data_IF_910532853859
#
_entry.id   IF_910532853859
#
_cell.length_a   1.000
_cell.length_b   1.000
_cell.length_c   1.000
_cell.angle_alpha   90.00
_cell.angle_beta   90.00
_cell.angle_gamma   90.00
#
_symmetry.space_group_name_H-M   'P 1'
#
loop_
_entity.id
_entity.type
_entity.pdbx_description
1 polymer ?
#
# COMPACT_ATOMS: atom_id res chain seq x y z
N UNK A 1 4.68 -6.80 17.00
CA UNK A 1 6.32 -6.81 16.14
C UNK A 1 6.76 -5.29 16.10
N UNK A 2 7.76 -4.73 15.83
CA UNK A 2 8.32 -3.61 15.52
C UNK A 2 9.53 -3.31 15.03
N UNK A 3 9.63 -2.38 13.96
CA UNK A 3 10.78 -2.39 13.00
C UNK A 3 11.75 -1.54 13.59
N UNK A 4 12.64 -1.33 13.63
CA UNK A 4 13.78 -0.34 14.63
C UNK A 4 14.52 -0.08 13.53
N UNK A 5 15.34 1.40 13.58
CA UNK A 5 15.99 2.20 12.70
C UNK A 5 16.96 1.19 11.85
N UNK A 6 17.38 0.44 12.70
CA UNK A 6 18.31 -1.03 12.50
C UNK A 6 18.09 -1.99 11.67
N UNK A 7 16.54 -2.00 11.71
CA UNK A 7 15.74 -2.69 10.72
C UNK A 7 15.49 -2.71 9.58
N UNK A 8 15.09 -1.23 9.72
CA UNK A 8 15.14 -0.76 8.33
C UNK A 8 15.83 -0.35 7.48
N UNK A 9 17.29 0.45 8.19
CA UNK A 9 18.63 0.00 7.20
C UNK A 9 18.61 -1.17 6.75
N UNK A 10 18.73 -2.26 7.59
CA UNK A 10 19.10 -3.69 7.04
C UNK A 10 18.10 -3.86 5.59
N UNK A 11 16.81 -3.75 5.80
CA UNK A 11 16.28 -4.04 4.30
C UNK A 11 16.37 -3.20 3.36
N UNK A 12 17.14 -1.99 3.82
CA UNK A 12 17.09 -0.93 2.57
C UNK A 12 18.16 -1.29 2.20
N UNK A 13 19.29 -1.78 2.50
CA UNK A 13 20.77 -2.13 2.20
C UNK A 13 20.60 -3.67 1.33
N UNK A 14 19.87 -4.09 2.06
CA UNK A 14 19.88 -5.59 1.36
C UNK A 14 19.30 -5.58 0.22
N UNK A 15 18.54 -4.85 -0.35
CA UNK A 15 17.12 -4.77 -1.17
C UNK A 15 18.47 -3.61 -2.20
N UNK A 16 19.33 -2.80 -1.90
CA UNK A 16 20.16 -1.74 -2.72
C UNK A 16 21.02 -2.74 -3.57
N UNK A 17 21.93 -3.96 -2.65
CA UNK A 17 22.48 -5.01 -2.82
C UNK A 17 22.13 -5.75 -4.39
N UNK A 18 21.05 -5.54 -4.10
CA UNK A 18 20.58 -6.66 -5.22
C UNK A 18 19.49 -5.58 -6.27
N UNK A 19 19.50 -4.17 -6.27
CA UNK A 19 19.00 -3.05 -7.27
C UNK A 19 17.67 -3.42 -7.09
N UNK A 20 17.14 -3.19 -5.53
CA UNK A 20 15.62 -2.89 -5.11
C UNK A 20 15.53 -2.03 -4.88
N UNK A 21 14.66 -1.02 -5.12
CA UNK A 21 14.78 0.32 -3.98
C UNK A 21 13.37 -0.20 -3.03
N UNK A 22 13.59 0.27 -2.40
CA UNK A 22 12.34 0.45 -0.69
C UNK A 22 12.07 1.78 -0.56
N UNK A 23 10.37 1.84 -0.84
CA UNK A 23 9.75 2.73 -1.20
C UNK A 23 8.93 2.75 0.38
N UNK A 24 8.87 3.93 0.91
CA UNK A 24 8.04 3.80 2.04
C UNK A 24 6.60 4.10 2.10
N UNK A 25 5.64 4.06 2.79
CA UNK A 25 4.59 4.13 2.31
C UNK A 25 3.64 4.37 3.86
N UNK A 26 3.74 5.68 4.06
CA UNK A 26 2.60 6.39 5.71
C UNK A 26 1.52 6.69 4.98
N UNK A 27 0.25 5.54 4.65
CA UNK A 27 -0.89 6.49 4.61
C UNK A 27 -1.89 6.95 5.61
N UNK A 28 -2.34 8.41 4.55
CA UNK A 28 -2.96 9.10 5.58
C UNK A 28 -3.80 9.83 4.47
N UNK A 29 -5.30 10.56 4.94
CA UNK A 29 -5.64 10.74 6.22
C UNK A 29 -6.37 9.76 6.86
N UNK A 30 -6.58 8.52 6.00
CA UNK A 30 -7.17 7.35 6.24
C UNK A 30 -6.41 6.43 6.89
N UNK A 31 -6.85 4.91 7.12
CA UNK A 31 -6.17 4.24 7.71
C UNK A 31 -5.21 4.53 9.09
N UNK A 32 -5.48 5.79 10.05
CA UNK A 32 -4.49 5.81 10.88
C UNK A 32 -5.48 5.41 12.35
N UNK A 33 -6.14 4.64 12.67
CA UNK A 33 -7.10 4.44 13.88
C UNK A 33 -5.92 3.85 15.01
N UNK A 34 -4.97 3.43 14.38
CA UNK A 34 -3.82 2.54 15.35
C UNK A 34 -2.96 4.20 16.30
N UNK A 35 -3.18 5.37 15.85
CA UNK A 35 -2.61 6.84 15.81
C UNK A 35 -3.06 6.88 16.92
N UNK A 36 -4.62 6.87 17.11
CA UNK A 36 -5.28 7.68 18.40
C UNK A 36 -5.16 6.85 19.73
N UNK A 37 -3.72 5.71 19.83
CA UNK A 37 -3.61 5.46 21.04
C UNK A 37 -2.24 6.53 21.76
N UNK A 38 -1.96 7.39 20.51
CA UNK A 38 -0.95 8.53 21.03
C UNK A 38 -1.86 9.38 21.09
N UNK A 39 -2.04 10.05 20.21
CA UNK A 39 -2.81 11.44 19.72
C UNK A 39 -3.85 10.70 19.74
N UNK A 40 -4.81 10.61 20.24
CA UNK A 40 -6.50 10.83 20.45
C UNK A 40 -7.17 11.73 19.87
N UNK A 41 -6.72 13.08 20.04
CA UNK A 41 -7.03 14.33 19.86
C UNK A 41 -6.95 14.56 18.24
N UNK A 42 -6.48 14.20 17.46
CA UNK A 42 -5.88 14.29 15.95
C UNK A 42 -6.69 13.66 15.15
N UNK A 43 -6.99 11.90 15.70
CA UNK A 43 -8.10 11.00 15.02
C UNK A 43 -9.64 10.75 15.69
N UNK A 44 -10.30 11.23 14.11
CA UNK A 44 -11.61 10.38 14.24
C UNK A 44 -12.02 9.45 13.86
N UNK A 45 -13.72 9.25 15.01
CA UNK A 45 -14.09 8.32 14.52
C UNK A 45 -13.39 7.08 15.84
N UNK A 46 -12.22 7.26 15.94
CA UNK A 46 -10.94 5.82 16.40
C UNK A 46 -11.74 4.60 17.29
N UNK A 47 -12.03 3.45 17.26
CA UNK A 47 -12.38 2.54 18.33
C UNK A 47 -14.20 2.50 17.93
N UNK A 48 -14.78 3.13 17.08
CA UNK A 48 -15.96 3.27 17.02
C UNK A 48 -16.16 1.82 15.98
N UNK A 49 -17.81 1.64 15.61
CA UNK A 49 -17.97 0.22 15.36
C UNK A 49 -17.87 0.89 13.01
N UNK A 50 -17.17 0.13 12.78
CA UNK A 50 -17.47 0.56 11.04
C UNK A 50 -18.56 0.87 10.51
N UNK A 51 -19.18 0.19 10.80
CA UNK A 51 -20.89 0.22 9.98
C UNK A 51 -21.94 0.51 11.00
N UNK A 52 -22.31 1.68 11.63
CA UNK A 52 -22.97 2.02 12.78
C UNK A 52 -24.69 1.97 12.39
N UNK A 53 -25.51 1.43 12.48
CA UNK A 53 -26.71 1.32 12.30
C UNK A 53 -26.85 0.43 11.70
N UNK A 54 -26.13 -0.69 11.10
CA UNK A 54 -26.22 -1.54 9.98
C UNK A 54 -26.23 -1.04 8.54
N UNK A 55 -25.83 0.25 8.30
CA UNK A 55 -25.80 1.00 7.05
C UNK A 55 -24.66 1.18 6.57
N UNK A 56 -23.94 -0.05 5.64
CA UNK A 56 -23.17 -0.10 4.73
C UNK A 56 -22.99 0.50 3.78
N UNK A 57 -23.42 2.02 3.53
CA UNK A 57 -23.30 2.95 2.50
C UNK A 57 -22.24 3.89 2.81
N UNK A 58 -21.22 3.68 1.14
CA UNK A 58 -19.87 4.53 1.82
C UNK A 58 -20.05 5.89 2.49
N UNK A 59 -21.68 7.01 2.28
CA UNK A 59 -21.39 8.14 2.58
C UNK A 59 -21.59 8.22 4.17
N UNK A 60 -22.14 7.58 5.11
CA UNK A 60 -22.61 7.20 6.33
C UNK A 60 -21.26 6.17 6.82
N UNK A 61 -20.67 4.94 6.42
CA UNK A 61 -19.81 3.83 6.91
C UNK A 61 -18.88 4.66 7.81
N UNK A 62 -17.83 4.20 8.21
CA UNK A 62 -17.28 4.67 9.66
C UNK A 62 -15.49 4.56 8.85
N UNK A 63 -15.18 3.24 8.00
CA UNK A 63 -14.53 2.69 7.21
C UNK A 63 -14.71 1.79 6.29
N UNK A 64 -14.04 1.35 5.09
CA UNK A 64 -14.33 0.01 4.34
C UNK A 64 -13.95 -1.21 4.85
N UNK A 65 -13.17 -1.02 6.29
CA UNK A 65 -13.07 -2.56 6.84
C UNK A 65 -12.94 -1.92 8.67
N UNK A 66 -12.91 -2.97 10.09
CA UNK A 66 -12.96 -2.49 11.04
C UNK A 66 -11.54 -2.25 11.17
N UNK A 67 -11.64 -1.51 12.28
CA UNK A 67 -10.35 -0.38 13.05
C UNK A 67 -10.23 0.93 12.23
N UNK A 68 -11.28 1.61 12.22
CA UNK A 68 -11.67 2.86 12.51
C UNK A 68 -11.05 3.50 12.58
N UNK A 69 -10.47 5.10 12.09
CA UNK A 69 -10.18 5.81 12.58
C UNK A 69 -9.54 6.60 11.37
N UNK A 70 -9.08 8.42 11.27
CA UNK A 70 -9.06 8.71 9.90
C UNK A 70 -8.53 10.75 11.23
N UNK A 71 -7.17 10.67 10.28
CA UNK A 71 -6.96 12.42 10.34
C UNK A 71 -7.80 13.26 10.82
N UNK A 72 -7.73 14.30 11.97
CA UNK A 72 -8.47 15.66 11.46
C UNK A 72 -8.01 16.30 10.96
N UNK A 73 -8.46 17.18 9.58
CA UNK A 73 -7.20 18.20 8.94
C UNK A 73 -7.74 19.80 9.69
N UNK A 74 -8.38 19.81 10.37
CA UNK A 74 -8.86 21.09 11.44
C UNK A 74 -7.74 21.31 12.79
N UNK A 75 -7.30 20.17 12.74
CA UNK A 75 -6.36 19.97 14.17
C UNK A 75 -5.24 20.51 13.19
N UNK A 76 -3.97 21.33 13.82
CA UNK A 76 -2.40 21.77 13.52
C UNK A 76 -1.84 20.77 13.80
N UNK A 77 -2.01 19.88 15.12
CA UNK A 77 -1.30 19.06 15.40
C UNK A 77 -1.55 17.82 14.82
N UNK A 78 -2.39 17.64 13.83
CA UNK A 78 -2.06 16.75 12.41
C UNK A 78 -1.18 16.32 12.09
N UNK A 79 -0.74 18.07 11.68
CA UNK A 79 0.26 18.39 10.31
C UNK A 79 1.65 18.39 11.03
N UNK A 80 1.87 18.71 12.86
CA UNK A 80 3.05 17.97 13.52
C UNK A 80 3.28 16.77 13.36
N UNK A 81 2.54 16.55 13.66
CA UNK A 81 2.90 14.58 13.54
C UNK A 81 3.34 13.83 12.68
N UNK A 82 2.44 14.32 11.47
CA UNK A 82 2.81 13.95 10.23
C UNK A 82 3.90 14.91 9.59
N UNK A 83 4.25 15.98 9.97
CA UNK A 83 5.43 16.36 9.79
C UNK A 83 6.79 15.15 10.05
N UNK A 84 6.49 15.43 11.21
CA UNK A 84 7.66 14.80 11.91
C UNK A 84 7.99 13.44 11.67
N UNK A 85 6.82 12.53 12.01
CA UNK A 85 6.80 11.05 10.62
C UNK A 85 7.49 10.91 9.73
N UNK A 86 6.69 11.68 8.18
CA UNK A 86 7.34 12.22 7.36
C UNK A 86 8.80 12.60 7.52
N UNK A 87 9.97 13.55 8.14
CA UNK A 87 11.03 13.61 8.35
C UNK A 87 11.66 12.37 9.03
N UNK A 88 11.29 11.43 9.80
CA UNK A 88 12.14 10.57 10.18
C UNK A 88 12.23 9.57 8.91
N UNK A 89 11.14 8.75 8.37
CA UNK A 89 10.92 8.16 7.35
C UNK A 89 11.65 8.86 6.03
N UNK A 90 11.71 10.17 6.03
CA UNK A 90 12.72 10.30 5.12
C UNK A 90 13.92 10.51 5.19
N UNK A 91 14.56 10.08 6.37
CA UNK A 91 15.62 10.05 6.31
C UNK A 91 16.27 8.68 6.83
N UNK A 92 15.18 7.31 6.80
CA UNK A 92 15.84 6.21 6.96
C UNK A 92 15.54 5.59 5.51
N UNK A 93 14.88 6.19 4.63
CA UNK A 93 15.06 5.65 3.31
C UNK A 93 15.35 6.62 1.80
N UNK A 94 16.71 6.04 1.61
CA UNK A 94 17.26 7.05 0.42
C UNK A 94 16.06 7.39 -0.51
N UNK A 95 15.66 6.72 -0.65
CA UNK A 95 14.46 6.63 -1.93
C UNK A 95 13.27 7.87 -2.50
N UNK A 96 13.84 8.68 -3.52
CA UNK A 96 13.37 9.75 -3.68
C UNK A 96 11.52 9.89 -3.82
N UNK A 97 10.82 8.55 -4.15
CA UNK A 97 9.48 8.77 -4.11
C UNK A 97 9.00 9.15 -2.70
N UNK A 98 7.72 9.33 -2.21
CA UNK A 98 7.39 8.93 -1.03
C UNK A 98 5.70 8.80 -1.60
N UNK A 99 5.49 7.29 -0.85
CA UNK A 99 3.74 6.99 -0.90
C UNK A 99 3.15 7.60 0.02
N UNK A 100 1.77 8.35 0.05
CA UNK A 100 1.35 9.19 0.71
C UNK A 100 -0.02 8.39 1.31
N UNK A 101 -0.51 7.35 0.68
CA UNK A 101 -1.39 6.75 0.72
C UNK A 101 -2.72 8.07 -0.05
N UNK A 102 -3.70 7.95 1.26
CA UNK A 102 -4.85 8.98 0.70
C UNK A 102 -5.85 8.21 0.13
N UNK A 103 -6.14 6.42 0.21
CA UNK A 103 -6.75 5.84 -0.24
C UNK A 103 -7.89 5.84 0.63
N UNK A 104 -9.38 5.76 0.26
CA UNK A 104 -10.65 5.14 1.27
C UNK A 104 -11.33 6.29 2.40
N UNK A 105 -10.87 7.17 1.89
CA UNK A 105 -11.54 8.43 3.37
C UNK A 105 -12.51 7.76 3.23
N UNK A 106 -13.66 8.02 4.23
CA UNK A 106 -14.56 7.36 4.94
C UNK A 106 -15.38 8.85 5.51
N UNK A 107 -16.64 9.74 4.68
CA UNK A 107 -16.95 10.16 4.92
C UNK A 107 -17.73 10.23 6.57
N UNK A 108 -18.08 9.14 6.57
CA UNK A 108 -18.84 8.86 7.83
C UNK A 108 -18.02 9.02 8.62
N UNK A 109 -16.89 8.81 8.79
CA UNK A 109 -15.80 8.89 10.31
C UNK A 109 -16.23 10.47 10.76
N UNK A 110 -15.28 11.43 9.58
CA UNK A 110 -15.54 13.04 9.67
C UNK A 110 -16.71 13.35 10.11
N UNK A 111 -17.68 12.89 9.91
CA UNK A 111 -18.85 13.47 10.20
C UNK A 111 -19.79 13.19 11.61
N UNK A 112 -18.25 12.35 12.16
CA UNK A 112 -18.89 11.94 13.64
C UNK A 112 -18.20 12.39 14.49
N UNK A 113 -17.15 13.33 14.19
CA UNK A 113 -16.49 14.80 15.08
C UNK A 113 -16.98 16.03 14.88
N UNK A 114 -17.20 16.38 16.49
CA UNK A 114 -17.96 17.41 16.54
C UNK A 114 -17.40 18.64 15.98
N UNK A 115 -15.72 18.93 15.91
CA UNK A 115 -15.29 20.10 15.02
C UNK A 115 -15.87 20.27 14.09
N UNK A 116 -15.51 18.47 13.24
CA UNK A 116 -15.63 18.84 11.73
C UNK A 116 -17.43 18.80 11.46
N UNK A 117 -18.13 18.67 12.25
CA UNK A 117 -19.78 18.90 12.15
C UNK A 117 -19.75 20.55 12.11
N UNK A 118 -19.37 21.16 13.14
CA UNK A 118 -19.07 22.45 13.18
C UNK A 118 -18.49 23.53 11.75
N UNK A 119 -17.69 22.59 11.57
CA UNK A 119 -17.31 23.55 9.60
C UNK A 119 -18.14 23.03 8.64
N UNK A 120 -18.64 22.44 8.91
CA UNK A 120 -20.09 21.91 7.59
C UNK A 120 -21.01 22.62 8.03
N UNK A 121 -21.47 22.60 8.86
CA UNK A 121 -22.79 23.50 9.39
C UNK A 121 -22.39 25.31 9.20
N UNK A 122 -20.64 25.42 9.18
CA UNK A 122 -20.37 26.43 8.57
C UNK A 122 -20.26 27.14 7.22
N UNK A 123 -20.58 26.18 6.70
CA UNK A 123 -21.03 25.78 5.18
C UNK A 123 -19.37 25.54 4.42
N UNK A 124 -18.45 25.03 5.57
CA UNK A 124 -17.60 24.28 4.73
C UNK A 124 -17.74 23.00 4.38
N UNK A 125 -17.16 21.81 3.52
CA UNK A 125 -17.22 20.95 2.56
C UNK A 125 -16.42 19.96 3.09
N UNK A 126 -16.53 18.44 3.08
CA UNK A 126 -15.60 17.16 3.18
C UNK A 126 -14.72 17.62 2.28
N UNK A 127 -14.80 17.97 0.99
CA UNK A 127 -13.78 17.90 -0.08
C UNK A 127 -12.85 18.70 0.62
N UNK A 128 -13.20 19.66 0.98
CA UNK A 128 -12.62 21.05 1.65
C UNK A 128 -11.29 20.51 2.20
N UNK A 129 -11.98 19.86 3.14
CA UNK A 129 -11.39 18.63 4.40
C UNK A 129 -9.84 18.20 3.29
N UNK A 130 -10.46 17.91 2.78
CA UNK A 130 -9.61 16.60 2.05
C UNK A 130 -8.42 17.00 0.95
N UNK A 131 -8.62 18.10 0.34
CA UNK A 131 -8.17 18.94 -0.37
C UNK A 131 -7.22 19.74 0.89
N UNK A 132 -7.64 20.47 1.71
CA UNK A 132 -6.69 20.83 3.26
C UNK A 132 -5.47 20.08 3.57
N UNK A 133 -5.90 18.72 3.59
CA UNK A 133 -5.33 18.09 3.92
C UNK A 133 -3.62 17.69 2.72
N UNK A 134 -4.24 17.07 1.88
CA UNK A 134 -3.74 16.79 0.60
C UNK A 134 -2.56 17.87 -0.09
N UNK A 135 -3.33 19.21 0.26
CA UNK A 135 -2.38 20.36 -0.13
C UNK A 135 -1.62 20.52 0.52
N UNK A 136 -1.40 20.57 1.93
CA UNK A 136 -0.42 20.38 2.89
C UNK A 136 0.22 19.59 3.73
N UNK A 137 0.31 18.44 3.35
CA UNK A 137 1.21 17.35 2.84
C UNK A 137 2.01 17.15 2.14
N UNK A 138 1.66 17.64 0.67
CA UNK A 138 1.86 17.09 -0.59
C UNK A 138 3.09 18.15 -0.11
N UNK A 139 2.70 20.07 -0.07
CA UNK A 139 3.33 20.60 0.06
C UNK A 139 5.26 20.07 1.37
N UNK A 140 4.96 19.96 2.18
CA UNK A 140 5.73 19.11 2.98
C UNK A 140 6.70 18.53 2.05
N UNK A 141 5.93 16.56 1.51
CA UNK A 141 6.96 16.01 1.36
C UNK A 141 7.70 16.65 -0.13
N UNK A 142 7.44 17.56 -0.45
CA UNK A 142 7.89 18.09 -2.01
C UNK A 142 9.19 18.88 -1.08
N UNK A 143 9.27 19.18 0.02
CA UNK A 143 10.29 20.60 0.75
C UNK A 143 11.28 19.60 1.59
N UNK A 144 11.30 18.32 1.54
CA UNK A 144 12.12 17.01 1.75
C UNK A 144 12.64 16.14 0.23
N UNK A 145 12.73 17.44 -0.37
CA UNK A 145 12.93 17.10 -1.98
C UNK A 145 12.77 15.41 -1.91
N UNK A 146 11.54 15.05 -2.29
CA UNK A 146 10.58 13.80 -2.49
C UNK A 146 9.84 14.40 -3.71
N UNK A 147 9.02 13.48 -4.57
CA UNK A 147 8.45 13.09 -5.29
C UNK A 147 7.27 12.12 -4.81
N UNK A 148 6.15 12.99 -4.90
CA UNK A 148 4.53 12.34 -4.61
C UNK A 148 4.28 11.48 -5.76
N UNK A 149 4.00 10.39 -5.56
CA UNK A 149 3.50 9.65 -6.88
C UNK A 149 1.64 9.58 -6.94
N UNK A 150 1.43 10.37 -8.18
CA UNK A 150 -0.02 10.17 -8.51
C UNK A 150 -0.64 9.90 -9.50
N UNK A 151 -2.14 9.49 -9.55
CA UNK A 151 -2.46 8.72 -10.65
C UNK A 151 -2.70 9.28 -11.81
N UNK A 152 -2.32 9.32 -13.00
CA UNK A 152 -2.30 9.36 -14.55
C UNK A 152 -1.96 8.49 -15.35
N UNK A 153 -3.30 8.43 -16.15
CA UNK A 153 -3.16 7.08 -17.09
C UNK A 153 -2.14 7.94 -18.14
N UNK A 154 -1.90 9.07 -18.14
CA UNK A 154 -0.89 8.76 -19.46
C UNK A 154 0.83 8.71 -18.94
N UNK A 155 1.10 8.83 -17.95
CA UNK A 155 2.33 8.42 -17.12
C UNK A 155 2.38 7.60 -16.84
N UNK A 156 1.57 6.32 -17.36
CA UNK A 156 2.59 4.46 -16.64
C UNK A 156 3.79 4.73 -16.61
N UNK A 157 4.30 4.49 -15.89
CA UNK A 157 5.65 4.52 -15.04
C UNK A 157 5.68 2.93 -14.86
N UNK A 158 4.67 2.24 -14.75
CA UNK A 158 4.85 0.57 -14.60
C UNK A 158 3.67 -0.08 -13.94
N UNK A 159 4.17 -0.82 -12.89
CA UNK A 159 3.17 -1.51 -12.49
C UNK A 159 3.86 -2.53 -10.66
N UNK A 160 2.41 -2.77 -9.82
CA UNK A 160 3.27 -3.60 -8.64
C UNK A 160 1.79 -4.26 -8.51
N UNK A 161 2.33 -5.66 -7.84
CA UNK A 161 1.56 -6.33 -7.21
C UNK A 161 1.18 -6.21 -5.59
N UNK A 162 0.47 -5.86 -5.23
CA UNK A 162 -0.42 -5.49 -3.94
C UNK A 162 -0.49 -6.42 -3.19
N UNK A 163 -0.06 -6.89 -2.09
CA UNK A 163 -0.50 -8.11 -1.13
C UNK A 163 -0.82 -7.54 -0.11
N UNK A 164 -1.77 -7.10 0.20
CA UNK A 164 -2.77 -6.89 1.16
C UNK A 164 -3.01 -7.63 2.26
N UNK A 165 -2.50 -7.30 3.78
CA UNK A 165 -2.46 -8.28 4.74
C UNK A 165 -2.71 -8.97 5.95
N UNK A 166 -4.40 -8.47 5.62
CA UNK A 166 -5.60 -9.01 6.33
C UNK A 166 -5.56 -10.15 6.93
N UNK A 167 -4.99 -11.29 5.73
CA UNK A 167 -4.86 -12.98 6.04
C UNK A 167 -3.30 -12.82 5.38
N UNK A 168 -2.46 -11.64 5.57
CA UNK A 168 -0.93 -12.58 5.36
C UNK A 168 -0.31 -12.41 6.04
N UNK A 169 0.86 -13.12 6.82
CA UNK A 169 1.79 -12.88 7.47
C UNK A 169 3.29 -13.58 7.42
N UNK A 170 4.52 -13.80 7.95
CA UNK A 170 5.42 -14.18 7.87
C UNK A 170 5.21 -16.17 7.17
N UNK A 171 4.08 -16.50 7.44
CA UNK A 171 4.17 -17.92 7.14
C UNK A 171 3.83 -17.81 5.78
N UNK A 172 2.71 -17.27 5.69
CA UNK A 172 2.38 -17.29 3.80
C UNK A 172 2.73 -16.53 2.89
N UNK A 173 3.69 -15.39 3.49
CA UNK A 173 3.66 -14.53 2.63
C UNK A 173 4.73 -14.64 1.25
N UNK A 174 5.49 -15.87 1.03
CA UNK A 174 6.14 -16.34 0.22
C UNK A 174 4.86 -17.33 -0.82
N UNK A 175 4.06 -18.05 -0.33
CA UNK A 175 3.26 -18.11 -1.33
C UNK A 175 2.02 -17.68 -2.27
N UNK A 176 1.87 -16.61 -1.24
CA UNK A 176 1.21 -15.77 -1.55
C UNK A 176 1.54 -14.60 -2.98
N UNK A 177 3.00 -14.46 -2.60
CA UNK A 177 3.74 -13.76 -3.66
C UNK A 177 4.00 -14.52 -4.96
N UNK A 178 4.69 -15.50 -4.60
CA UNK A 178 5.64 -16.07 -5.84
C UNK A 178 4.91 -17.78 -6.16
N UNK A 179 4.45 -17.92 -7.62
CA UNK A 179 4.92 -17.11 -8.50
C UNK A 179 4.82 -16.15 -9.55
N UNK A 180 3.56 -15.67 -8.95
CA UNK A 180 2.63 -14.60 -9.66
C UNK A 180 3.62 -13.33 -10.00
N UNK A 181 3.94 -12.60 -8.86
CA UNK A 181 4.63 -11.60 -9.20
C UNK A 181 6.08 -11.82 -10.19
N UNK A 182 6.23 -12.97 -10.53
CA UNK A 182 7.32 -13.14 -11.60
C UNK A 182 6.41 -13.05 -12.86
N UNK A 183 4.81 -13.61 -13.13
CA UNK A 183 4.45 -12.73 -14.08
C UNK A 183 4.26 -11.59 -14.57
N UNK A 184 4.16 -10.95 -13.42
CA UNK A 184 3.86 -9.38 -13.30
C UNK A 184 5.49 -8.69 -13.95
N UNK A 185 6.57 -9.21 -13.49
CA UNK A 185 7.66 -8.85 -13.83
C UNK A 185 7.98 -8.97 -15.38
N UNK A 186 7.84 -10.46 -16.05
CA UNK A 186 8.13 -10.53 -17.70
C UNK A 186 7.44 -9.45 -18.09
N UNK A 187 6.09 -9.75 -17.55
CA UNK A 187 4.71 -8.24 -18.38
C UNK A 187 5.46 -6.79 -18.40
N UNK A 188 6.10 -6.52 -17.25
CA UNK A 188 6.30 -5.16 -17.24
C UNK A 188 8.27 -5.42 -18.17
N UNK A 189 8.67 -5.89 -17.87
CA UNK A 189 10.50 -6.35 -18.47
C UNK A 189 9.89 -5.96 -19.65
N UNK A 190 9.50 -7.31 -20.26
CA UNK A 190 9.76 -7.26 -21.52
C UNK A 190 8.34 -7.29 -22.57
N UNK A 191 7.21 -7.17 -21.88
CA UNK A 191 5.54 -7.63 -22.57
C UNK A 191 5.19 -8.86 -22.36
N UNK A 192 3.71 -8.85 -22.34
CA UNK A 192 3.67 -10.75 -22.38
C UNK A 192 3.37 -10.91 -24.25
N UNK A 193 4.10 -10.71 -24.87
CA UNK A 193 4.55 -11.19 -25.92
C UNK A 193 5.22 -11.50 -26.92
N UNK A 194 5.52 -12.55 -27.82
CA UNK A 194 6.64 -12.92 -28.39
C UNK A 194 7.44 -11.95 -29.28
N UNK A 195 6.48 -11.44 -30.26
CA UNK A 195 6.64 -9.85 -30.87
C UNK A 195 5.57 -9.30 -30.54
N UNK A 196 5.21 -8.00 -31.65
CA UNK A 196 4.19 -6.92 -31.79
C UNK A 196 3.33 -7.79 -32.20
N UNK A 197 1.99 -7.74 -31.95
CA UNK A 197 1.11 -8.90 -32.53
C UNK A 197 0.85 -10.36 -32.08
N UNK A 198 2.04 -10.75 -31.56
CA UNK A 198 2.27 -12.48 -31.70
C UNK A 198 1.34 -13.32 -30.29
N UNK A 199 1.45 -14.22 -30.23
CA UNK A 199 0.94 -14.55 -29.20
C UNK A 199 1.39 -14.25 -27.67
N UNK A 200 0.48 -14.35 -26.55
CA UNK A 200 0.72 -14.48 -25.59
C UNK A 200 2.11 -15.54 -25.47
N UNK A 201 3.35 -14.73 -24.35
CA UNK A 201 4.18 -15.40 -23.70
C UNK A 201 3.63 -16.50 -22.22
N UNK A 202 3.61 -17.42 -22.64
CA UNK A 202 3.74 -18.37 -21.58
C UNK A 202 4.78 -18.36 -20.57
N UNK A 203 4.73 -18.36 -19.61
CA UNK A 203 6.18 -18.07 -18.65
C UNK A 203 6.84 -19.45 -18.50
N UNK A 204 7.53 -20.28 -19.10
CA UNK A 204 8.04 -20.79 -18.65
C UNK A 204 9.16 -21.16 -17.91
N UNK A 205 8.38 -21.85 -16.80
CA UNK A 205 9.13 -21.91 -15.28
C UNK A 205 9.41 -21.18 -13.98
N UNK A 206 8.87 -20.29 -13.84
CA UNK A 206 8.89 -19.22 -12.35
C UNK A 206 9.32 -20.11 -11.51
N UNK A 207 8.17 -20.94 -10.99
CA UNK A 207 8.29 -21.45 -9.92
C UNK A 207 9.08 -22.57 -9.61
N UNK A 208 10.25 -23.10 -10.57
CA UNK A 208 11.20 -24.09 -10.85
C UNK A 208 12.27 -23.57 -9.85
N UNK A 209 12.57 -22.14 -11.13
CA UNK A 209 13.89 -21.44 -10.36
C UNK A 209 13.77 -20.80 -8.99
N UNK A 210 12.75 -20.68 -8.84
CA UNK A 210 12.27 -19.63 -7.29
C UNK A 210 12.31 -20.94 -6.33
N UNK A 211 11.91 -22.46 -6.08
CA UNK A 211 12.23 -23.17 -5.51
C UNK A 211 13.31 -23.96 -5.61
N UNK A 212 14.34 -23.58 -6.38
CA UNK A 212 15.77 -24.36 -6.96
C UNK A 212 16.58 -23.06 -6.53
N UNK A 213 16.32 -22.53 -6.11
CA UNK A 213 17.20 -20.71 -5.82
C UNK A 213 17.41 -21.00 -4.20
N UNK A 214 18.67 -21.89 -3.65
CA UNK A 214 19.35 -22.05 -2.36
C UNK A 214 19.40 -23.37 -1.80
N UNK A 215 19.72 -24.16 -1.04
CA UNK A 215 20.39 -25.48 -0.64
C UNK A 215 20.18 -25.80 0.47
N UNK A 216 18.34 -25.26 0.99
CA UNK A 216 17.70 -25.45 1.93
C UNK A 216 16.72 -24.48 2.53
N UNK A 217 17.23 -23.41 1.98
CA UNK A 217 16.17 -22.20 2.80
C UNK A 217 15.71 -21.38 1.50
N UNK A 218 15.39 -21.92 0.22
CA UNK A 218 14.80 -21.40 -0.77
C UNK A 218 13.27 -20.17 -0.55
N UNK A 219 12.54 -19.73 -1.81
CA UNK A 219 11.61 -19.25 -1.49
C UNK A 219 10.78 -20.55 -1.86
N UNK A 220 9.52 -20.13 -0.76
CA UNK A 220 8.39 -21.04 -0.52
C UNK A 220 7.01 -20.44 -1.77
N UNK A 221 7.78 -20.72 -3.08
CA UNK A 221 6.58 -20.11 -4.02
C UNK A 221 5.40 -21.17 -4.06
N UNK A 222 4.44 -21.10 -4.36
CA UNK A 222 2.75 -21.99 -4.27
C UNK A 222 2.82 -22.76 -5.92
N UNK A 223 2.53 -24.03 -5.64
CA UNK A 223 2.48 -24.99 -6.60
C UNK A 223 1.61 -24.54 -7.40
N UNK A 224 2.18 -24.32 -9.16
CA UNK A 224 0.86 -24.08 -10.04
C UNK A 224 0.15 -24.82 -10.59
N UNK A 225 0.50 -26.18 -10.95
CA UNK A 225 0.39 -27.47 -11.46
C UNK A 225 0.48 -28.90 -10.82
N UNK A 226 0.01 -29.84 -11.35
CA UNK A 226 0.73 -31.09 -10.72
C UNK A 226 2.13 -31.40 -11.25
N UNK A 227 2.46 -31.67 -10.69
CA UNK A 227 4.09 -32.12 -11.26
C UNK A 227 3.48 -33.06 -12.60
N UNK A 228 2.53 -33.98 -12.82
CA UNK A 228 2.80 -34.98 -14.26
C UNK A 228 2.15 -33.28 -15.33
N UNK A 229 1.87 -32.37 -14.85
CA UNK A 229 1.63 -31.14 -16.20
C UNK A 229 3.24 -30.95 -16.49
N UNK A 230 4.39 -30.70 -15.38
CA UNK A 230 5.60 -30.24 -15.90
C UNK A 230 6.13 -31.49 -16.88
N UNK A 231 6.27 -32.45 -15.96
CA UNK A 231 6.59 -33.73 -16.84
C UNK A 231 6.10 -34.01 -18.48
N UNK A 232 4.89 -33.55 -18.72
CA UNK A 232 4.46 -33.57 -19.93
C UNK A 232 3.62 -32.50 -20.35
N UNK A 233 4.62 -31.69 -21.53
CA UNK A 233 4.24 -30.24 -21.81
C UNK A 233 2.88 -30.28 -22.80
N UNK A 234 2.06 -29.24 -22.23
CA UNK A 234 1.06 -29.78 -23.53
C UNK A 234 -0.17 -30.16 -23.42
N UNK A 235 -0.25 -31.41 -22.24
CA UNK A 235 -0.91 -32.14 -21.65
C UNK A 235 -1.63 -31.66 -20.60
N UNK A 236 -1.75 -30.87 -19.84
CA UNK A 236 -2.52 -30.11 -19.32
C UNK A 236 -3.17 -28.45 -19.18
N UNK A 237 -3.01 -28.40 -21.03
CA UNK A 237 -3.81 -27.67 -21.62
C UNK A 237 -4.98 -27.33 -21.97
N UNK A 238 -6.03 -26.45 -21.82
CA UNK A 238 -7.31 -26.62 -22.00
C UNK A 238 -7.70 -26.30 -23.24
N UNK A 239 -6.76 -26.04 -24.24
CA UNK A 239 -6.93 -25.63 -25.69
C UNK A 239 -5.95 -25.99 -26.32
#
# INVERSE_FOLDING_TARGET
MQYTPDDVKTVVEFGMGRGVRVMPEIDAPAHTGSWAGAHPDIVTCANMFWVPNGVADWPNRLAAEPGTGQLNPLKSETYDVFRNIAADVASLFPEQLYHAGADEVAPGCWKADSSIQAFLAAGGTLSQLLELFVSSTHSFVLSLNRTVVEDEAKLVLGGEVALWSEQADSTVLDGRIWPRASAMAEALWSGNRTRPGGRVRRGDRPTERLAASDGGEGIRAEPIQPLWCRTRPGMCNTT
#
